data_IF_623141111042
#
_entry.id   IF_623141111042
#
_cell.length_a   1.000
_cell.length_b   1.000
_cell.length_c   1.000
_cell.angle_alpha   90.00
_cell.angle_beta   90.00
_cell.angle_gamma   90.00
#
_symmetry.space_group_name_H-M   'P 1'
#
loop_
_entity.id
_entity.type
_entity.pdbx_description
1 polymer ?
#
# COMPACT_ATOMS: atom_id res chain seq x y z
N UNK A 1 -10.00 16.20 0.85
CA UNK A 1 -9.09 15.04 1.12
C UNK A 1 -9.66 13.87 1.42
N UNK A 2 -9.91 12.19 1.18
CA UNK A 2 -10.18 11.51 2.01
C UNK A 2 -8.87 10.64 2.23
N UNK A 3 -8.88 10.42 3.50
CA UNK A 3 -7.64 9.13 4.02
C UNK A 3 -8.42 7.72 3.93
N UNK A 4 -8.07 7.00 3.69
CA UNK A 4 -8.67 5.79 3.18
C UNK A 4 -7.16 4.70 3.34
N UNK A 5 -7.13 3.60 4.42
CA UNK A 5 -6.91 2.71 4.91
C UNK A 5 -7.10 1.09 4.56
N UNK A 6 -5.94 0.61 3.65
CA UNK A 6 -6.15 -0.33 3.43
C UNK A 6 -5.37 -1.71 4.42
N UNK A 7 -5.41 -2.76 5.28
CA UNK A 7 -4.87 -3.45 5.36
C UNK A 7 -4.23 -4.95 4.48
N UNK A 8 -3.09 -5.22 4.32
CA UNK A 8 -2.28 -6.53 3.48
C UNK A 8 -1.43 -7.44 3.99
N UNK A 9 -1.18 -8.45 3.33
CA UNK A 9 -0.64 -8.75 4.09
C UNK A 9 0.91 -8.35 3.03
N UNK A 10 2.33 -8.61 3.93
CA UNK A 10 3.38 -8.48 2.77
C UNK A 10 4.13 -9.53 2.83
N UNK A 11 5.48 -10.26 1.91
CA UNK A 11 6.06 -11.12 2.23
C UNK A 11 7.78 -10.19 2.45
N UNK A 12 8.51 -11.25 3.35
CA UNK A 12 9.28 -10.77 3.43
C UNK A 12 10.53 -11.76 3.10
N UNK A 13 11.44 -10.90 2.02
CA UNK A 13 12.48 -11.84 1.28
C UNK A 13 14.10 -11.13 2.15
N UNK A 14 15.27 -11.44 2.58
CA UNK A 14 15.89 -11.15 3.09
C UNK A 14 17.22 -11.80 2.58
N UNK A 15 18.32 -11.44 2.48
CA UNK A 15 19.76 -11.08 1.96
C UNK A 15 20.77 -10.98 2.88
N UNK A 16 22.11 -12.20 2.50
CA UNK A 16 22.95 -11.14 3.58
C UNK A 16 23.04 -9.38 3.90
N UNK A 17 22.65 -8.44 2.80
CA UNK A 17 22.87 -6.91 2.91
C UNK A 17 21.69 -6.48 2.91
N UNK A 18 20.52 -6.81 2.30
CA UNK A 18 19.63 -5.98 2.59
C UNK A 18 17.93 -7.12 3.06
N UNK A 19 17.09 -6.40 3.54
CA UNK A 19 16.12 -7.05 3.58
C UNK A 19 14.81 -5.93 2.67
N UNK A 20 14.48 -6.78 1.90
CA UNK A 20 13.08 -6.11 1.14
C UNK A 20 11.73 -6.85 1.92
N UNK A 21 10.88 -6.09 1.93
CA UNK A 21 9.46 -5.97 1.84
C UNK A 21 8.90 -5.85 0.25
N UNK A 22 7.71 -7.31 0.09
CA UNK A 22 6.99 -6.54 -1.00
C UNK A 22 5.59 -7.07 -0.38
N UNK A 23 4.75 -6.40 -0.98
CA UNK A 23 2.90 -6.70 -1.25
C UNK A 23 2.59 -5.53 -1.77
N UNK A 24 1.53 -6.03 -1.95
CA UNK A 24 0.27 -4.83 -2.15
C UNK A 24 -0.17 -4.20 -1.41
N UNK A 25 -0.31 -2.92 -1.68
CA UNK A 25 -1.14 -1.65 -1.48
C UNK A 25 -2.54 -1.79 -1.11
N UNK A 26 -3.20 -2.37 -1.97
CA UNK A 26 -4.76 -2.53 -2.44
C UNK A 26 -4.86 -3.32 -3.54
N UNK A 27 -6.43 -4.04 -3.12
CA UNK A 27 -6.88 -4.69 -4.85
C UNK A 27 -7.90 -3.72 -5.22
N UNK A 28 -8.59 -3.46 -6.35
CA UNK A 28 -9.63 -3.07 -6.68
C UNK A 28 -10.34 -3.82 -6.89
N UNK A 29 -11.58 -3.07 -7.05
CA UNK A 29 -13.30 -3.39 -7.13
C UNK A 29 -13.64 -4.34 -6.18
N UNK A 30 -12.83 -4.26 -4.97
CA UNK A 30 -13.31 -4.77 -3.69
C UNK A 30 -13.17 -3.43 -2.66
N UNK A 31 -15.07 -3.76 -2.49
CA UNK A 31 -14.83 -2.66 -1.27
C UNK A 31 -14.63 -2.96 -0.15
N UNK A 32 -14.27 -1.82 0.27
CA UNK A 32 -13.29 -1.64 1.65
C UNK A 32 -14.77 -1.27 2.93
N UNK A 33 -14.29 -1.81 4.06
CA UNK A 33 -15.53 -1.44 5.14
C UNK A 33 -15.77 -0.07 5.49
N UNK A 34 -15.42 0.82 4.53
CA UNK A 34 -16.44 1.94 3.81
C UNK A 34 -17.16 2.28 3.12
N UNK A 35 -17.09 1.25 2.22
CA UNK A 35 -17.78 1.08 1.11
C UNK A 35 -17.15 2.29 -0.06
N UNK A 36 -15.55 1.78 0.01
CA UNK A 36 -14.91 2.51 -1.23
C UNK A 36 -14.20 1.67 -2.19
N UNK A 37 -13.95 1.72 -2.92
CA UNK A 37 -13.88 0.69 -4.08
C UNK A 37 -12.45 1.50 -4.74
N UNK A 38 -11.83 1.07 -5.07
CA UNK A 38 -10.62 1.50 -6.22
C UNK A 38 -10.76 1.33 -7.66
N UNK A 39 -10.72 2.07 -8.45
CA UNK A 39 -10.62 2.25 -9.54
C UNK A 39 -9.08 1.79 -10.26
N UNK A 40 -9.29 0.78 -11.51
CA UNK A 40 -8.50 0.50 -12.24
C UNK A 40 -7.24 2.10 -12.65
N UNK A 41 -6.34 2.43 -12.78
CA UNK A 41 -5.09 3.38 -13.21
C UNK A 41 -5.15 4.01 -11.59
N UNK A 42 -6.30 3.98 -10.77
CA UNK A 42 -5.97 5.18 -9.34
C UNK A 42 -4.91 5.16 -9.07
N UNK A 43 -3.48 4.33 -8.94
CA UNK A 43 -2.05 4.67 -8.89
C UNK A 43 -1.20 5.35 -9.81
N UNK A 44 -1.79 5.44 -11.10
CA UNK A 44 -1.47 5.91 -12.55
C UNK A 44 -0.38 7.11 -12.05
N UNK A 45 -0.87 7.96 -11.31
CA UNK A 45 -0.23 8.82 -10.85
C UNK A 45 0.89 9.05 -9.88
N UNK A 46 0.65 8.09 -9.15
CA UNK A 46 1.09 8.10 -8.02
C UNK A 46 2.67 8.11 -7.94
N UNK A 47 3.27 8.55 -6.72
CA UNK A 47 4.80 8.70 -6.86
C UNK A 47 5.20 7.83 -5.34
N UNK A 48 6.29 6.86 -5.17
CA UNK A 48 6.79 6.92 -3.98
C UNK A 48 8.04 7.61 -3.45
N UNK A 49 8.32 8.54 -4.12
CA UNK A 49 9.29 9.37 -3.78
C UNK A 49 9.43 9.98 -1.98
N UNK A 50 8.16 10.87 -1.79
CA UNK A 50 7.55 10.67 -0.45
C UNK A 50 6.92 10.21 0.70
N UNK A 51 7.03 9.08 0.45
CA UNK A 51 5.91 7.72 0.92
C UNK A 51 6.91 7.37 2.11
N UNK A 52 6.30 7.32 3.22
CA UNK A 52 7.01 7.20 4.51
C UNK A 52 7.00 5.47 4.80
N UNK A 53 7.73 4.56 4.82
CA UNK A 53 7.75 3.48 5.50
C UNK A 53 8.09 3.31 7.29
N UNK A 54 6.86 3.27 7.98
CA UNK A 54 7.45 3.07 9.13
C UNK A 54 6.74 2.34 9.96
N UNK A 55 7.12 1.71 11.44
CA UNK A 55 6.82 1.30 12.44
C UNK A 55 5.21 1.48 13.32
N UNK A 56 4.58 0.33 13.07
CA UNK A 56 3.52 0.97 13.47
C UNK A 56 2.74 2.07 13.46
N UNK A 57 2.66 2.88 12.46
CA UNK A 57 2.43 4.23 12.44
C UNK A 57 3.13 5.48 13.11
N UNK A 58 4.11 5.22 13.38
CA UNK A 58 5.20 6.00 14.60
C UNK A 58 5.92 6.68 13.57
N UNK A 59 5.35 7.94 13.14
CA UNK A 59 5.74 9.10 12.20
C UNK A 59 7.77 9.69 12.47
N UNK A 60 7.86 9.23 13.95
CA UNK A 60 9.51 9.99 14.13
C UNK A 60 10.25 7.95 14.26
N UNK A 61 9.54 6.75 13.52
CA UNK A 61 10.25 5.87 13.27
C UNK A 61 10.08 5.42 11.94
N UNK A 62 10.46 5.95 10.96
CA UNK A 62 10.74 5.63 9.63
C UNK A 62 12.11 4.17 9.97
N UNK A 63 11.61 2.95 9.01
CA UNK A 63 12.57 1.83 9.49
C UNK A 63 13.02 1.48 7.43
N UNK A 64 12.46 2.43 6.37
CA UNK A 64 13.01 2.01 5.33
C UNK A 64 12.64 3.42 4.52
N UNK A 65 12.79 2.74 3.42
CA UNK A 65 12.45 3.51 1.71
C UNK A 65 11.67 2.80 1.10
N UNK A 66 10.47 3.28 -0.03
CA UNK A 66 9.96 2.73 -0.78
C UNK A 66 11.11 2.81 -2.12
N UNK A 67 11.41 1.78 -2.45
CA UNK A 67 11.99 1.82 -3.83
C UNK A 67 10.96 1.94 -5.40
N UNK A 68 9.91 0.58 -4.98
CA UNK A 68 9.19 0.75 -6.16
C UNK A 68 7.42 0.99 -5.96
N UNK A 69 7.14 1.91 -6.65
CA UNK A 69 5.43 1.68 -6.66
C UNK A 69 5.07 1.34 -7.84
N UNK A 70 4.28 0.67 -8.19
CA UNK A 70 3.96 0.02 -10.01
C UNK A 70 2.78 -1.08 -9.57
N UNK A 71 1.59 -0.11 -10.27
CA UNK A 71 0.31 -0.86 -10.77
C UNK A 71 0.77 -1.63 -11.53
N UNK A 72 0.58 -3.11 -11.08
CA UNK A 72 0.23 -4.32 -12.12
C UNK A 72 -0.73 -5.19 -12.30
N UNK A 73 -1.04 -5.67 -13.22
CA UNK A 73 -2.70 -6.13 -13.84
C UNK A 73 -2.26 -7.20 -13.89
N UNK A 74 -2.76 -8.20 -13.06
CA UNK A 74 -2.58 -9.73 -12.48
C UNK A 74 -3.72 -10.60 -13.59
N UNK A 75 -3.61 -11.49 -14.57
CA UNK A 75 -4.12 -12.42 -15.46
C UNK A 75 -5.23 -12.52 -15.16
N UNK A 76 -5.75 -12.26 -14.80
CA UNK A 76 -7.32 -12.70 -13.70
C UNK A 76 -8.11 -11.63 -13.56
N UNK A 77 -8.07 -10.33 -13.86
CA UNK A 77 -8.90 -9.24 -13.93
C UNK A 77 -9.15 -8.80 -12.77
N UNK A 78 -8.80 -9.64 -11.36
CA UNK A 78 -9.17 -9.52 -9.97
C UNK A 78 -8.38 -8.71 -8.84
N UNK A 79 -7.82 -7.46 -9.66
CA UNK A 79 -7.04 -6.49 -9.18
C UNK A 79 -6.13 -6.37 -9.90
N UNK A 80 -5.47 -5.07 -10.46
CA UNK A 80 -4.29 -4.70 -10.34
C UNK A 80 -3.53 -4.33 -8.89
N UNK A 81 -2.61 -4.33 -8.68
CA UNK A 81 -1.94 -4.33 -7.49
C UNK A 81 -1.23 -3.13 -7.31
N UNK A 82 -0.70 -2.26 -6.36
CA UNK A 82 0.61 -1.39 -6.08
C UNK A 82 1.35 -2.38 -5.10
N UNK A 83 3.00 -3.03 -5.95
CA UNK A 83 3.52 -3.65 -5.66
C UNK A 83 4.68 -2.35 -5.14
N UNK A 84 4.55 -2.73 -3.26
CA UNK A 84 5.43 -1.88 -2.93
C UNK A 84 6.91 -2.85 -2.41
N UNK A 85 7.74 -2.37 -3.04
CA UNK A 85 9.40 -2.74 -2.48
C UNK A 85 9.67 -1.49 -1.72
N UNK A 86 9.87 -2.12 -0.50
CA UNK A 86 10.49 -1.52 0.63
C UNK A 86 12.16 -1.93 0.83
N UNK A 87 13.28 -1.47 1.34
CA UNK A 87 14.35 -1.32 2.00
C UNK A 87 14.50 -1.07 2.91
N UNK A 88 14.25 -1.84 4.23
CA UNK A 88 14.80 -1.67 5.05
C UNK A 88 16.98 -1.11 5.75
N UNK A 89 16.82 -0.17 6.09
CA UNK A 89 18.12 0.40 6.66
C UNK A 89 18.47 -0.17 7.74
N UNK A 90 17.68 -1.28 8.47
CA UNK A 90 18.34 -2.14 10.02
C UNK A 90 17.68 -3.17 10.16
N UNK A 91 18.01 -3.86 10.58
CA UNK A 91 17.50 -5.49 11.28
C UNK A 91 16.20 -5.21 12.46
N UNK A 92 15.44 -5.89 11.85
CA UNK A 92 14.52 -5.65 13.24
C UNK A 92 13.80 -7.53 13.12
N UNK A 93 14.57 -7.82 14.78
CA UNK A 93 14.50 -9.20 14.67
C UNK A 93 13.11 -9.88 15.10
N UNK A 94 12.22 -8.87 15.77
CA UNK A 94 10.26 -8.62 15.17
C UNK A 94 9.34 -9.11 14.06
N UNK A 95 10.19 -8.94 12.77
CA UNK A 95 9.78 -9.31 11.80
C UNK A 95 9.60 -10.46 11.19
N UNK A 96 8.51 -10.96 11.37
CA UNK A 96 7.98 -12.42 10.98
C UNK A 96 8.17 -12.66 9.74
N UNK A 97 8.10 -13.42 9.17
CA UNK A 97 8.43 -13.88 7.31
C UNK A 97 6.90 -13.34 6.50
N UNK A 98 5.72 -13.64 7.23
CA UNK A 98 4.23 -13.05 6.90
C UNK A 98 4.12 -11.36 7.66
N UNK A 99 4.15 -10.45 7.46
CA UNK A 99 3.78 -9.04 7.66
C UNK A 99 2.39 -8.42 7.68
N UNK A 100 2.00 -8.24 8.68
CA UNK A 100 0.86 -7.03 8.54
C UNK A 100 1.35 -5.80 8.47
N UNK A 101 0.53 -5.09 7.37
CA UNK A 101 0.80 -3.74 6.89
C UNK A 101 -0.26 -2.82 6.81
N UNK A 102 -0.26 -1.85 7.23
CA UNK A 102 -1.31 -0.85 6.72
C UNK A 102 -1.17 0.12 6.11
N UNK A 103 -1.46 0.60 4.97
CA UNK A 103 -1.26 1.75 3.72
C UNK A 103 -2.26 2.74 4.29
N UNK A 104 -2.08 3.57 4.09
CA UNK A 104 -2.94 5.11 3.80
C UNK A 104 -2.44 5.51 2.69
N UNK A 105 -3.70 6.31 2.56
CA UNK A 105 -4.05 7.25 0.92
C UNK A 105 -4.28 7.95 0.89
N UNK A 106 -4.30 9.53 -0.13
CA UNK A 106 -4.79 10.44 -0.54
C UNK A 106 -6.00 9.98 -1.35
N UNK A 107 -7.09 10.70 -1.28
CA UNK A 107 -7.53 11.00 -2.70
C UNK A 107 -7.83 11.99 -3.24
N UNK A 108 -7.71 12.31 -4.49
CA UNK A 108 -7.78 13.06 -4.92
C UNK A 108 -9.31 13.66 -5.78
N UNK A 109 -9.66 12.18 -6.56
CA UNK A 109 -10.94 11.60 -7.54
C UNK A 109 -11.25 10.96 -6.91
N UNK A 110 -13.16 11.32 -6.82
CA UNK A 110 -13.73 10.35 -6.41
C UNK A 110 -15.27 10.45 -7.70
N UNK A 111 -15.96 9.26 -7.32
CA UNK A 111 -17.85 8.94 -7.52
C UNK A 111 -18.30 8.49 -6.93
N UNK A 112 -19.68 8.29 -7.15
CA UNK A 112 -20.54 7.65 -6.31
C UNK A 112 -21.77 6.43 -7.58
N UNK A 113 -21.42 5.50 -6.90
CA UNK A 113 -21.94 4.18 -7.68
C UNK A 113 -23.49 4.21 -7.56
N UNK A 114 -23.96 3.62 -8.42
CA UNK A 114 -25.43 3.45 -8.09
C UNK A 114 -26.14 2.82 -6.94
N UNK A 115 -24.84 1.92 -6.62
CA UNK A 115 -24.88 1.19 -5.27
C UNK A 115 -25.11 1.72 -3.94
N UNK A 116 -24.72 2.93 -3.99
CA UNK A 116 -24.09 3.96 -2.91
C UNK A 116 -22.67 3.55 -1.94
N UNK A 117 -21.53 2.88 -3.05
CA UNK A 117 -20.56 2.45 -2.93
C UNK A 117 -19.70 3.86 -3.65
N UNK A 118 -17.99 3.97 -3.15
CA UNK A 118 -17.50 5.23 -3.54
C UNK A 118 -16.04 4.97 -4.46
N UNK A 119 -16.72 5.61 -5.84
CA UNK A 119 -15.39 4.88 -6.56
C UNK A 119 -14.40 5.72 -6.52
N UNK A 120 -12.67 5.49 -6.50
CA UNK A 120 -12.07 6.40 -5.79
C UNK A 120 -11.31 6.13 -7.35
N UNK A 121 -10.50 6.77 -7.89
CA UNK A 121 -10.17 7.27 -9.22
C UNK A 121 -8.47 7.52 -9.41
N UNK A 122 -8.49 8.90 -8.84
CA UNK A 122 -6.93 9.39 -8.75
C UNK A 122 -6.48 9.40 -7.07
N UNK A 123 -5.75 8.61 -6.43
CA UNK A 123 -5.21 8.31 -5.40
C UNK A 123 -3.67 8.58 -5.23
N UNK A 124 -2.46 8.86 -4.40
CA UNK A 124 -1.61 8.65 -3.65
C UNK A 124 -1.04 8.35 -2.18
N UNK A 125 -0.49 7.40 -2.37
CA UNK A 125 0.53 7.03 -1.40
C UNK A 125 1.02 7.67 -0.33
N UNK A 126 0.68 7.46 0.93
CA UNK A 126 1.06 8.61 1.83
C UNK A 126 2.28 8.07 3.06
N UNK A 127 1.79 6.85 3.53
CA UNK A 127 2.76 5.66 4.60
C UNK A 127 2.17 4.53 4.02
N UNK A 128 3.33 3.91 3.78
CA UNK A 128 2.93 2.40 4.94
C UNK A 128 3.68 2.22 6.15
N UNK A 129 2.73 1.19 6.90
CA UNK A 129 3.49 0.64 8.37
C UNK A 129 2.89 -0.82 8.72
N UNK A 130 4.10 -1.53 8.63
CA UNK A 130 3.83 -2.48 9.76
C UNK A 130 3.81 -2.61 10.98
N UNK A 131 2.58 -3.49 11.00
CA UNK A 131 2.18 -3.87 12.43
C UNK A 131 2.55 -5.10 12.90
N UNK A 132 3.50 -5.26 13.91
CA UNK A 132 3.17 -6.57 14.89
C UNK A 132 2.37 -7.05 15.75
#
# INVERSE_FOLDING_TARGET
>A
MKIIYSNQTFDKSVTDNEVVIIGYASVYNIADHHNDLISKGAFANASHHNVKFLWQHDSKKPIGIITHLVEVILLLDLGIMPIIKCRLQRWYSDLTNSLRSRCNFNCFEYSYCNDGSIELSNIELVEVAILV
#
